data_IF_669754871249
#
_entry.id   IF_669754871249
#
_cell.length_a   1.000
_cell.length_b   1.000
_cell.length_c   1.000
_cell.angle_alpha   90.00
_cell.angle_beta   90.00
_cell.angle_gamma   90.00
#
_symmetry.space_group_name_H-M   'P 1'
#
loop_
_entity.id
_entity.type
_entity.pdbx_description
1 polymer ?
#
# COMPACT_ATOMS: atom_id res chain seq x y z
N UNK A 1 74.85 -12.36 43.19
CA UNK A 1 73.48 -12.24 43.42
C UNK A 1 72.56 -13.34 43.83
N UNK A 2 72.42 -12.96 44.96
CA UNK A 2 70.81 -13.81 45.19
C UNK A 2 69.79 -13.89 44.10
N UNK A 3 69.05 -15.17 43.94
CA UNK A 3 67.92 -15.29 42.97
C UNK A 3 66.70 -14.81 43.35
N UNK A 4 66.53 -14.30 44.57
CA UNK A 4 65.95 -13.56 44.93
C UNK A 4 65.97 -12.14 44.70
N UNK A 5 67.05 -11.05 44.66
CA UNK A 5 67.85 -9.84 43.97
C UNK A 5 67.22 -9.74 42.58
N UNK A 6 67.34 -11.22 41.96
CA UNK A 6 66.94 -10.78 40.94
C UNK A 6 66.06 -10.86 40.16
N UNK A 7 64.94 -11.59 41.23
CA UNK A 7 63.39 -11.36 41.07
C UNK A 7 63.21 -10.20 41.39
N UNK A 8 63.11 -9.24 42.06
CA UNK A 8 62.76 -8.16 42.49
C UNK A 8 63.24 -6.96 41.77
N UNK A 9 64.06 -7.39 41.15
CA UNK A 9 64.92 -6.51 39.99
C UNK A 9 63.64 -6.32 38.43
N UNK A 10 63.68 -7.87 38.13
CA UNK A 10 62.20 -7.92 37.11
C UNK A 10 61.24 -7.52 37.53
N UNK A 11 60.66 -7.28 38.72
CA UNK A 11 59.54 -7.63 38.86
C UNK A 11 59.23 -5.92 39.52
N UNK A 12 60.09 -5.05 40.26
CA UNK A 12 60.21 -3.44 39.69
C UNK A 12 60.32 -3.42 37.95
N UNK A 13 61.13 -3.75 37.20
CA UNK A 13 61.16 -3.23 35.55
C UNK A 13 60.02 -3.81 35.20
N UNK A 14 59.07 -4.62 35.56
CA UNK A 14 57.80 -5.22 34.75
C UNK A 14 56.91 -4.28 35.22
N UNK A 15 56.89 -3.57 36.22
CA UNK A 15 55.77 -2.80 36.87
C UNK A 15 56.17 -1.22 36.35
N UNK A 16 57.35 -1.28 36.31
CA UNK A 16 57.56 0.44 35.55
C UNK A 16 57.51 0.06 33.67
N UNK A 17 57.55 -1.11 32.84
CA UNK A 17 57.34 -1.21 31.98
C UNK A 17 55.52 -0.97 31.84
N UNK A 18 54.75 -1.83 32.66
CA UNK A 18 53.23 -1.90 32.81
C UNK A 18 52.83 -0.60 32.50
N UNK A 19 53.28 0.57 33.83
CA UNK A 19 52.69 2.08 33.61
C UNK A 19 53.22 2.17 32.60
N UNK A 20 54.36 2.11 32.08
CA UNK A 20 54.46 3.56 30.90
C UNK A 20 53.57 2.79 29.60
N UNK A 21 53.35 1.68 29.29
CA UNK A 21 52.72 0.85 28.43
C UNK A 21 51.11 1.66 29.19
N UNK A 22 50.56 1.20 30.08
CA UNK A 22 49.18 1.47 30.51
C UNK A 22 49.08 3.25 30.04
N UNK A 23 49.67 4.34 30.41
CA UNK A 23 49.96 5.56 30.05
C UNK A 23 50.01 5.52 28.46
N UNK A 24 50.48 5.05 27.75
CA UNK A 24 50.60 4.86 26.04
C UNK A 24 49.74 4.55 25.45
N UNK A 25 48.62 3.36 26.27
CA UNK A 25 47.47 3.05 25.65
C UNK A 25 46.17 4.44 26.05
N UNK A 26 46.67 4.61 27.10
CA UNK A 26 45.71 5.87 27.68
C UNK A 26 45.41 6.84 26.86
N UNK A 27 46.88 7.65 26.21
CA UNK A 27 46.97 8.55 25.18
C UNK A 27 46.73 8.12 24.00
N UNK A 28 46.70 7.26 23.91
CA UNK A 28 46.20 6.17 22.37
C UNK A 28 44.41 6.13 22.29
N UNK A 29 44.19 5.72 23.34
CA UNK A 29 42.54 5.43 23.38
C UNK A 29 42.32 7.08 23.12
N UNK A 30 42.62 8.41 23.99
CA UNK A 30 42.00 9.43 23.97
C UNK A 30 42.35 9.98 22.20
N UNK A 31 43.43 9.88 21.52
CA UNK A 31 43.14 10.08 20.18
C UNK A 31 42.91 9.99 19.60
N UNK A 32 42.11 8.17 19.77
CA UNK A 32 41.55 7.51 18.30
C UNK A 32 39.99 7.83 18.86
N UNK A 33 39.62 8.04 19.98
CA UNK A 33 38.11 8.70 20.55
C UNK A 33 37.97 10.13 19.87
N UNK A 34 38.66 10.91 20.25
CA UNK A 34 39.31 12.21 19.81
C UNK A 34 39.40 12.64 18.36
N UNK A 35 39.60 11.93 17.90
CA UNK A 35 40.43 12.11 16.16
C UNK A 35 39.83 11.18 15.45
N UNK A 36 40.28 9.78 15.43
CA UNK A 36 39.51 8.82 14.65
C UNK A 36 38.17 8.49 14.37
N UNK A 37 37.91 7.94 15.64
CA UNK A 37 36.70 7.92 15.92
C UNK A 37 35.38 8.47 16.14
N UNK A 38 35.84 9.83 16.01
CA UNK A 38 34.70 11.29 16.38
C UNK A 38 33.97 11.50 14.90
N UNK A 39 32.79 11.83 14.43
CA UNK A 39 31.78 12.52 14.08
C UNK A 39 32.21 13.64 14.34
N UNK A 40 32.43 14.90 13.10
CA UNK A 40 32.35 16.03 13.44
C UNK A 40 31.47 16.28 13.11
N UNK A 41 30.90 17.62 13.80
CA UNK A 41 29.59 18.12 13.96
C UNK A 41 29.08 19.32 12.58
N UNK A 42 30.26 19.21 12.04
CA UNK A 42 29.62 19.59 10.33
C UNK A 42 29.16 18.83 9.64
N UNK A 43 29.50 17.61 9.59
CA UNK A 43 29.00 16.41 8.94
C UNK A 43 28.15 15.54 9.26
N UNK A 44 27.35 15.45 8.26
CA UNK A 44 26.09 14.22 8.48
C UNK A 44 26.38 13.32 7.78
N UNK A 45 26.21 12.07 8.46
CA UNK A 45 26.09 10.76 8.17
C UNK A 45 25.22 11.08 6.95
N UNK A 46 25.51 9.99 6.14
CA UNK A 46 24.72 9.63 4.93
C UNK A 46 23.73 9.57 5.01
N UNK A 47 23.33 8.13 6.23
CA UNK A 47 21.76 7.77 6.50
C UNK A 47 21.63 8.90 7.23
N UNK A 48 21.77 10.21 7.83
CA UNK A 48 21.19 10.76 8.35
C UNK A 48 20.52 12.16 7.70
N UNK A 49 20.95 11.74 6.38
CA UNK A 49 20.98 13.09 5.44
C UNK A 49 18.82 13.31 5.11
N UNK A 50 18.04 11.88 4.92
CA UNK A 50 16.68 11.66 5.13
C UNK A 50 15.98 12.76 6.70
N UNK A 51 17.02 12.98 7.28
CA UNK A 51 16.34 13.70 8.80
C UNK A 51 16.54 15.06 8.66
N UNK A 52 17.61 15.95 7.82
CA UNK A 52 17.86 17.30 7.11
C UNK A 52 16.91 17.96 6.22
N UNK A 53 16.10 16.77 5.33
CA UNK A 53 14.75 17.32 4.41
C UNK A 53 13.88 17.24 5.20
N UNK A 54 13.66 16.68 5.94
CA UNK A 54 11.96 16.30 6.45
C UNK A 54 11.56 17.01 7.95
N UNK A 55 12.32 18.44 8.12
CA UNK A 55 12.42 19.87 9.19
C UNK A 55 11.05 20.10 9.42
N UNK A 56 10.19 20.11 9.06
CA UNK A 56 8.74 21.19 9.35
C UNK A 56 7.50 19.82 9.56
N UNK A 57 7.02 19.43 11.37
CA UNK A 57 6.26 19.07 11.36
C UNK A 57 4.54 19.05 10.66
N UNK A 58 4.52 20.44 10.14
CA UNK A 58 3.91 21.05 9.12
C UNK A 58 3.67 20.39 7.56
N UNK A 59 4.57 19.21 7.40
CA UNK A 59 4.48 18.98 5.91
C UNK A 59 4.40 17.48 5.91
N UNK A 60 4.68 16.66 7.56
CA UNK A 60 3.83 15.79 7.57
C UNK A 60 2.41 15.55 7.79
N UNK A 61 2.15 16.66 7.85
CA UNK A 61 0.98 16.63 8.48
C UNK A 61 -0.41 16.60 7.02
N UNK A 62 0.57 17.63 6.03
CA UNK A 62 -0.11 17.92 5.14
C UNK A 62 0.54 16.92 3.75
N UNK A 63 0.92 15.77 4.45
CA UNK A 63 1.47 14.55 3.36
C UNK A 63 0.47 13.28 3.80
N UNK A 64 -0.19 13.11 5.00
CA UNK A 64 -0.91 12.19 5.48
C UNK A 64 -2.39 12.56 5.48
N UNK A 65 -2.86 13.90 5.51
CA UNK A 65 -4.01 14.28 5.08
C UNK A 65 -3.76 14.56 3.23
N UNK A 66 -3.26 14.75 2.82
CA UNK A 66 -3.01 13.82 1.14
C UNK A 66 -3.08 12.37 0.50
N UNK A 67 -2.94 11.68 1.82
CA UNK A 67 -2.60 10.36 1.67
C UNK A 67 -4.26 9.58 1.89
N UNK A 68 -4.64 10.26 3.18
CA UNK A 68 -5.95 10.14 3.28
C UNK A 68 -7.18 10.51 2.50
N UNK A 69 -7.34 11.81 1.46
CA UNK A 69 -7.79 11.82 0.61
C UNK A 69 -8.24 11.19 -0.56
N UNK A 70 -6.36 10.51 -1.22
CA UNK A 70 -6.47 10.06 -2.15
C UNK A 70 -7.00 8.46 -2.23
N UNK A 71 -6.86 8.07 -0.67
CA UNK A 71 -7.46 6.36 -0.59
C UNK A 71 -9.13 6.63 -0.53
N UNK A 72 -9.50 7.76 -0.02
CA UNK A 72 -11.15 8.35 0.12
C UNK A 72 -11.44 7.74 -1.30
N UNK A 73 -11.07 8.63 -2.38
CA UNK A 73 -10.63 8.97 -3.98
C UNK A 73 -11.14 7.92 -4.55
N UNK A 74 -9.80 7.07 -3.96
CA UNK A 74 -9.92 5.23 -4.27
C UNK A 74 -10.59 4.54 -4.83
N UNK A 75 -11.37 4.53 -3.15
CA UNK A 75 -12.16 3.98 -2.58
C UNK A 75 -13.64 3.90 -3.42
N UNK A 76 -14.40 5.52 -3.47
CA UNK A 76 -15.08 5.87 -4.21
C UNK A 76 -15.05 5.59 -5.64
N UNK A 77 -13.99 5.82 -6.24
CA UNK A 77 -13.81 5.25 -7.92
C UNK A 77 -14.14 3.38 -8.04
N UNK A 78 -13.64 2.88 -7.19
CA UNK A 78 -13.17 1.18 -7.05
C UNK A 78 -14.98 0.93 -6.79
N UNK A 79 -15.50 1.58 -6.09
CA UNK A 79 -17.74 1.39 -5.97
C UNK A 79 -18.27 1.79 -7.34
N UNK A 80 -17.73 3.22 -7.73
CA UNK A 80 -18.10 3.36 -9.19
C UNK A 80 -17.57 2.55 -10.00
N UNK A 81 -16.58 1.91 -10.05
CA UNK A 81 -15.93 1.10 -11.16
C UNK A 81 -17.29 0.13 -10.94
N UNK A 82 -17.52 -0.48 -9.94
CA UNK A 82 -18.36 -2.24 -9.65
C UNK A 82 -19.34 -1.35 -9.97
N UNK A 83 -20.22 -0.62 -9.81
CA UNK A 83 -21.40 -0.19 -10.02
C UNK A 83 -22.19 0.29 -11.31
N UNK A 84 -20.83 0.50 -12.38
CA UNK A 84 -20.99 0.81 -13.96
C UNK A 84 -20.52 -0.20 -14.43
N UNK A 85 -19.35 -1.44 -13.80
CA UNK A 85 -19.69 -2.71 -14.93
C UNK A 85 -21.10 -3.69 -14.31
N UNK A 86 -21.60 -3.41 -12.75
CA UNK A 86 -23.16 -4.12 -12.85
C UNK A 86 -24.06 -4.04 -14.09
N UNK A 87 -24.00 -2.21 -14.42
CA UNK A 87 -25.02 -1.47 -14.69
C UNK A 87 -24.67 -2.33 -16.28
N UNK A 88 -23.81 -2.46 -16.80
CA UNK A 88 -23.20 -2.54 -18.11
C UNK A 88 -23.73 -4.23 -18.51
N UNK A 89 -23.47 -5.23 -17.40
CA UNK A 89 -23.75 -6.57 -17.25
C UNK A 89 -25.62 -6.89 -17.48
N UNK A 90 -26.21 -5.85 -17.03
CA UNK A 90 -27.64 -5.44 -16.69
C UNK A 90 -27.95 -5.09 -18.29
N UNK A 91 -27.64 -3.86 -18.60
CA UNK A 91 -27.87 -3.39 -20.13
C UNK A 91 -27.79 -4.64 -20.94
N UNK A 92 -26.58 -5.38 -20.69
CA UNK A 92 -26.01 -6.27 -22.01
C UNK A 92 -27.28 -7.55 -21.85
N UNK A 93 -27.65 -7.96 -20.26
CA UNK A 93 -28.82 -8.85 -20.40
C UNK A 93 -29.90 -8.28 -20.81
N UNK A 94 -30.23 -7.21 -20.57
CA UNK A 94 -31.83 -6.88 -20.96
C UNK A 94 -31.63 -6.56 -22.84
N UNK A 95 -30.17 -6.52 -23.65
CA UNK A 95 -30.19 -6.31 -24.95
C UNK A 95 -30.85 -7.65 -25.59
N UNK A 96 -29.54 -8.61 -24.92
CA UNK A 96 -29.70 -10.13 -25.23
C UNK A 96 -31.55 -10.32 -25.18
N UNK A 97 -32.57 -10.14 -24.35
CA UNK A 97 -33.63 -10.77 -24.29
C UNK A 97 -34.38 -9.63 -25.00
N UNK A 98 -34.18 -8.46 -25.46
CA UNK A 98 -34.78 -7.91 -26.47
C UNK A 98 -34.75 -8.56 -27.91
N UNK A 99 -33.28 -8.68 -28.34
CA UNK A 99 -32.32 -9.64 -29.23
C UNK A 99 -33.55 -10.53 -29.73
N UNK A 100 -33.66 -11.78 -28.20
CA UNK A 100 -34.38 -12.77 -28.62
C UNK A 100 -36.19 -12.61 -28.77
N UNK A 101 -36.48 -11.83 -28.22
CA UNK A 101 -37.80 -11.27 -28.52
C UNK A 101 -38.14 -10.87 -29.91
N UNK A 102 -37.29 -10.02 -30.32
CA UNK A 102 -37.34 -9.50 -31.90
C UNK A 102 -36.95 -10.56 -32.92
N UNK A 103 -36.26 -11.28 -32.75
CA UNK A 103 -36.16 -12.69 -33.60
C UNK A 103 -37.08 -13.69 -33.06
N UNK A 104 -37.62 -13.49 -32.32
CA UNK A 104 -39.22 -14.87 -31.92
C UNK A 104 -40.04 -13.47 -32.59
N UNK A 105 -39.88 -12.76 -32.79
CA UNK A 105 -41.02 -11.91 -33.88
C UNK A 105 -40.64 -12.13 -35.19
N UNK A 106 -39.22 -11.75 -35.44
CA UNK A 106 -39.13 -11.84 -36.81
C UNK A 106 -39.53 -12.83 -37.45
N UNK A 107 -38.76 -14.11 -36.79
CA UNK A 107 -38.69 -16.03 -37.32
C UNK A 107 -40.49 -16.34 -37.37
N UNK A 108 -41.47 -15.60 -36.86
CA UNK A 108 -42.74 -16.12 -36.99
C UNK A 108 -43.59 -16.64 -36.50
N UNK A 109 -42.91 -17.17 -34.86
CA UNK A 109 -43.58 -17.68 -34.12
C UNK A 109 -44.88 -17.34 -33.18
N UNK A 110 -45.37 -15.69 -34.14
CA UNK A 110 -46.29 -15.21 -33.89
C UNK A 110 -47.32 -16.24 -34.89
N UNK A 111 -46.66 -16.91 -35.95
CA UNK A 111 -47.81 -17.66 -36.65
C UNK A 111 -47.90 -18.99 -36.25
N UNK A 112 -47.64 -19.23 -34.40
CA UNK A 112 -48.23 -20.44 -34.13
C UNK A 112 -49.82 -20.26 -32.95
N UNK A 113 -49.49 -19.23 -32.66
CA UNK A 113 -50.72 -18.13 -31.73
C UNK A 113 -52.22 -18.20 -32.93
N UNK A 114 -51.95 -17.79 -34.13
CA UNK A 114 -53.24 -17.72 -35.05
C UNK A 114 -53.00 -15.84 -35.49
N UNK A 115 -52.83 -15.06 -34.49
CA UNK A 115 -52.81 -13.65 -34.44
C UNK A 115 -52.01 -13.31 -35.46
N UNK A 116 -52.50 -12.56 -36.38
CA UNK A 116 -51.50 -12.18 -37.32
C UNK A 116 -51.21 -10.59 -37.40
N UNK A 117 -51.13 -9.74 -36.30
CA UNK A 117 -51.02 -8.78 -35.98
C UNK A 117 -50.59 -8.89 -34.60
N UNK A 118 -49.78 -7.45 -34.35
CA UNK A 118 -49.24 -6.95 -32.69
C UNK A 118 -50.49 -6.60 -32.10
N UNK A 119 -51.44 -6.37 -32.70
CA UNK A 119 -52.65 -5.55 -32.25
C UNK A 119 -53.19 -7.01 -31.36
N UNK A 120 -53.51 -8.32 -32.07
CA UNK A 120 -54.21 -8.86 -31.93
C UNK A 120 -53.57 -9.43 -30.55
N UNK A 121 -52.21 -10.29 -30.25
CA UNK A 121 -51.45 -10.46 -29.01
C UNK A 121 -51.39 -9.46 -28.06
N UNK A 122 -51.63 -7.91 -28.09
CA UNK A 122 -51.64 -6.87 -27.06
C UNK A 122 -52.92 -7.27 -26.71
N UNK A 123 -54.26 -7.42 -27.55
CA UNK A 123 -55.15 -7.62 -26.73
C UNK A 123 -55.59 -8.67 -26.42
N UNK A 124 -54.56 -10.17 -26.58
CA UNK A 124 -55.11 -11.24 -25.84
C UNK A 124 -54.28 -11.39 -24.29
N UNK A 125 -52.83 -10.61 -24.37
CA UNK A 125 -52.07 -10.33 -23.37
C UNK A 125 -53.16 -9.48 -22.25
N UNK A 126 -53.56 -8.29 -23.00
CA UNK A 126 -54.26 -7.36 -22.24
C UNK A 126 -55.72 -7.93 -21.44
N UNK A 127 -56.06 -8.89 -21.97
CA UNK A 127 -57.44 -9.73 -21.83
C UNK A 127 -56.76 -10.74 -20.48
N UNK A 128 -55.51 -11.26 -20.53
CA UNK A 128 -55.01 -12.45 -19.69
C UNK A 128 -54.61 -11.75 -18.86
N UNK A 129 -54.38 -9.91 -18.01
CA UNK A 129 -53.89 -9.75 -17.52
C UNK A 129 -54.90 -9.25 -16.62
N UNK A 130 -55.99 -9.16 -16.99
CA UNK A 130 -57.46 -8.88 -16.64
C UNK A 130 -58.07 -9.80 -15.93
N UNK A 131 -58.16 -10.88 -16.37
CA UNK A 131 -58.22 -12.08 -15.90
C UNK A 131 -57.55 -12.37 -14.61
N UNK A 132 -56.08 -11.80 -14.54
CA UNK A 132 -55.56 -12.46 -13.43
C UNK A 132 -55.92 -10.89 -12.44
N UNK A 133 -55.81 -9.69 -12.53
CA UNK A 133 -56.69 -8.85 -11.88
C UNK A 133 -58.08 -8.90 -10.84
N UNK A 134 -58.83 -9.52 -11.54
CA UNK A 134 -60.24 -9.78 -11.15
C UNK A 134 -60.45 -11.27 -9.83
N UNK A 135 -59.30 -11.83 -9.66
CA UNK A 135 -59.43 -12.85 -8.54
C UNK A 135 -58.50 -12.15 -7.26
#
# INVERSE_FOLDING_TARGET
MSDEQLRQARHSVSQLIDHDISAMFDNLESYLLERVFTIPENVVLPEDKCQILHSSADSYDQIEDKKNELKKKIIAVKYANAQLNQNIADASALQSTLDEVLKQMSDGNISRLGAKNIKDWLSYYSEQLIKLNQK
#
